data_IF_095357469344
#
_entry.id   IF_095357469344
#
_cell.length_a   1.000
_cell.length_b   1.000
_cell.length_c   1.000
_cell.angle_alpha   90.00
_cell.angle_beta   90.00
_cell.angle_gamma   90.00
#
_symmetry.space_group_name_H-M   'P 1'
#
loop_
_entity.id
_entity.type
_entity.pdbx_description
1 polymer ?
#
# COMPACT_ATOMS: atom_id res chain seq x y z
N UNK A 1 -16.42 -20.85 -12.75
CA UNK A 1 -16.05 -20.86 -11.04
C UNK A 1 -15.99 -19.44 -10.55
N UNK A 2 -17.07 -18.84 -9.96
CA UNK A 2 -17.22 -18.22 -9.07
C UNK A 2 -16.14 -17.98 -7.90
N UNK A 3 -14.78 -17.34 -8.05
CA UNK A 3 -14.04 -17.42 -6.78
C UNK A 3 -14.79 -16.44 -5.72
N UNK A 4 -15.18 -17.64 -4.58
CA UNK A 4 -15.85 -16.30 -3.10
C UNK A 4 -14.09 -15.88 -2.50
N UNK A 5 -14.05 -14.46 -2.85
CA UNK A 5 -13.51 -13.68 -2.20
C UNK A 5 -13.85 -13.39 -1.11
N UNK A 6 -12.80 -13.06 -0.08
CA UNK A 6 -12.98 -12.85 1.48
C UNK A 6 -12.67 -11.44 1.57
N UNK A 7 -13.69 -10.57 1.78
CA UNK A 7 -13.18 -8.89 1.99
C UNK A 7 -12.95 -8.81 3.34
N UNK A 8 -13.53 -9.72 4.53
CA UNK A 8 -13.36 -9.07 5.52
C UNK A 8 -12.15 -9.86 6.27
N UNK A 9 -11.26 -10.87 5.56
CA UNK A 9 -9.65 -10.72 5.85
C UNK A 9 -8.78 -9.70 5.03
N UNK A 10 -9.27 -9.06 3.91
CA UNK A 10 -8.82 -7.85 3.50
C UNK A 10 -8.80 -6.74 4.46
N UNK A 11 -9.95 -6.66 4.69
CA UNK A 11 -10.46 -5.31 5.85
C UNK A 11 -9.53 -5.26 7.48
N UNK A 12 -9.22 -6.59 7.97
CA UNK A 12 -8.84 -7.23 8.69
C UNK A 12 -6.88 -6.81 8.40
N UNK A 13 -5.88 -7.29 7.57
CA UNK A 13 -5.10 -6.90 7.21
C UNK A 13 -4.87 -5.27 6.82
N UNK A 14 -5.46 -4.82 6.27
CA UNK A 14 -5.73 -3.05 5.86
C UNK A 14 -5.61 -2.46 7.33
N UNK A 15 -6.88 -2.87 8.01
CA UNK A 15 -7.28 -2.08 9.21
C UNK A 15 -8.59 -0.86 8.81
N UNK A 16 -8.51 -1.02 7.34
CA UNK A 16 -9.60 0.01 6.73
C UNK A 16 -11.34 -0.32 6.37
N UNK A 17 -11.73 0.70 6.40
CA UNK A 17 -13.03 0.60 6.23
C UNK A 17 -13.15 0.50 4.41
N UNK A 18 -14.47 -0.26 4.29
CA UNK A 18 -14.77 -0.65 2.47
C UNK A 18 -14.95 0.58 1.97
N UNK A 19 -15.02 1.55 2.45
CA UNK A 19 -14.95 2.92 2.09
C UNK A 19 -14.10 3.86 1.33
N UNK A 20 -13.29 3.51 2.53
CA UNK A 20 -11.76 4.09 2.38
C UNK A 20 -10.83 3.13 1.42
N UNK A 21 -11.30 1.84 0.85
CA UNK A 21 -10.69 1.00 0.16
C UNK A 21 -11.39 1.67 -0.97
N UNK A 22 -12.76 2.01 -1.18
CA UNK A 22 -12.89 2.14 -2.76
C UNK A 22 -12.60 3.67 -2.91
N UNK A 23 -12.23 4.86 -1.54
CA UNK A 23 -11.76 5.87 -2.48
C UNK A 23 -10.13 5.70 -2.75
N UNK A 24 -9.38 5.15 -2.12
CA UNK A 24 -7.93 4.70 -2.63
C UNK A 24 -7.80 4.12 -3.52
N UNK A 25 -8.86 3.17 -4.20
CA UNK A 25 -9.26 2.43 -5.58
C UNK A 25 -9.91 3.44 -6.65
N UNK A 26 -10.11 4.76 -6.18
CA UNK A 26 -10.19 5.68 -7.33
C UNK A 26 -9.54 6.62 -7.52
N UNK A 27 -8.51 7.05 -6.44
CA UNK A 27 -7.27 8.12 -6.16
C UNK A 27 -6.21 7.08 -7.31
N UNK A 28 -6.00 5.76 -6.69
CA UNK A 28 -5.34 5.08 -7.97
C UNK A 28 -5.70 4.93 -9.57
N UNK A 29 -7.08 5.02 -9.29
CA UNK A 29 -7.23 5.12 -11.22
C UNK A 29 -6.80 6.25 -11.92
N UNK A 30 -7.30 7.30 -10.66
CA UNK A 30 -6.84 8.61 -11.76
C UNK A 30 -5.21 8.87 -11.84
N UNK A 31 -4.46 8.14 -11.00
CA UNK A 31 -3.05 8.19 -10.93
C UNK A 31 -2.22 8.04 -12.43
N UNK A 32 -1.30 8.78 -12.64
CA UNK A 32 -0.95 8.65 -14.37
C UNK A 32 0.43 7.24 -13.92
N UNK A 33 0.49 7.18 -15.30
CA UNK A 33 1.18 5.17 -15.09
C UNK A 33 2.23 5.29 -14.64
N UNK A 34 3.65 5.90 -14.56
CA UNK A 34 4.34 5.92 -13.48
C UNK A 34 4.36 6.03 -12.17
N UNK A 35 3.22 7.09 -11.41
CA UNK A 35 2.74 6.46 -10.18
C UNK A 35 2.08 4.82 -9.96
N UNK A 36 1.32 4.80 -10.43
CA UNK A 36 0.84 3.51 -10.75
C UNK A 36 1.95 2.25 -10.72
N UNK A 37 2.78 2.41 -11.42
CA UNK A 37 4.00 1.58 -11.21
C UNK A 37 4.79 1.57 -9.66
N UNK A 38 5.22 2.49 -9.28
CA UNK A 38 5.23 2.87 -8.09
C UNK A 38 4.42 2.61 -7.13
N UNK A 39 3.14 2.37 -7.24
CA UNK A 39 2.31 1.36 -6.32
C UNK A 39 2.55 0.39 -6.10
N UNK A 40 3.14 -0.63 -7.17
CA UNK A 40 3.19 -1.65 -7.28
C UNK A 40 5.39 -1.98 -6.50
N UNK A 41 5.22 -1.28 -6.72
CA UNK A 41 7.12 -1.60 -6.18
C UNK A 41 6.40 -1.01 -4.84
N UNK A 42 6.30 -0.13 -4.31
CA UNK A 42 6.03 0.19 -3.14
C UNK A 42 5.20 -1.70 -2.49
N UNK A 43 4.41 -2.08 -2.84
CA UNK A 43 3.24 -3.22 -2.36
C UNK A 43 4.70 -4.48 -2.53
N UNK A 44 5.86 -4.33 -3.25
CA UNK A 44 6.91 -5.35 -2.58
C UNK A 44 7.62 -4.56 -1.77
N UNK A 45 8.31 -3.59 -1.95
CA UNK A 45 8.88 -3.23 -0.75
C UNK A 45 7.86 -3.37 0.95
N UNK A 46 6.85 -3.27 0.75
CA UNK A 46 6.64 -3.99 2.05
C UNK A 46 6.27 -5.18 2.30
N UNK A 47 6.26 -6.21 0.83
CA UNK A 47 6.38 -7.50 1.63
C UNK A 47 7.79 -8.08 1.78
N UNK A 48 8.59 -7.13 1.24
CA UNK A 48 10.43 -7.56 1.78
C UNK A 48 10.81 -6.83 2.97
N UNK A 49 10.45 -5.73 3.41
CA UNK A 49 11.11 -4.92 4.02
C UNK A 49 10.93 -4.75 5.84
N UNK A 50 9.37 -4.74 6.16
CA UNK A 50 9.40 -4.74 7.73
C UNK A 50 7.88 -5.19 8.41
N UNK A 51 6.86 -5.95 7.33
CA UNK A 51 5.74 -6.04 8.42
C UNK A 51 5.61 -7.78 8.37
N UNK A 52 6.85 -8.04 8.07
CA UNK A 52 6.85 -9.77 7.98
C UNK A 52 6.05 -10.46 9.24
N UNK A 53 6.75 -9.58 10.54
CA UNK A 53 6.29 -10.52 11.36
C UNK A 53 4.60 -10.49 11.82
N UNK A 54 4.09 -9.03 11.77
CA UNK A 54 2.64 -8.99 11.91
C UNK A 54 1.70 -9.86 10.88
N UNK A 55 2.06 -9.22 9.73
CA UNK A 55 1.23 -9.80 8.70
C UNK A 55 2.07 -11.33 8.32
N UNK A 56 2.78 -11.92 8.26
CA UNK A 56 2.82 -13.25 8.80
C UNK A 56 2.00 -14.10 9.20
N UNK A 57 1.48 -13.17 10.40
CA UNK A 57 0.29 -14.46 11.41
C UNK A 57 -0.93 -14.24 10.54
N UNK A 58 -1.04 -13.55 9.43
CA UNK A 58 -1.86 -13.10 8.69
C UNK A 58 -2.00 -14.03 7.53
N UNK A 59 -0.72 -13.78 6.96
CA UNK A 59 -0.98 -15.02 5.83
C UNK A 59 -1.54 -16.03 5.89
N UNK A 60 -2.16 -16.29 4.68
CA UNK A 60 -3.13 -17.64 4.97
C UNK A 60 -2.48 -17.90 3.04
N UNK A 61 -2.37 -19.17 2.75
CA UNK A 61 -2.00 -19.66 1.56
C UNK A 61 -3.06 -19.95 0.98
N UNK A 62 -4.06 -19.79 1.12
CA UNK A 62 -6.16 -19.96 1.04
C UNK A 62 -6.26 -18.83 0.33
N UNK A 63 -5.61 -17.60 0.80
CA UNK A 63 -6.16 -16.22 0.58
C UNK A 63 -5.06 -15.68 -0.20
N UNK A 64 -4.30 -15.81 -1.18
CA UNK A 64 -2.98 -15.57 -1.40
C UNK A 64 -3.37 -14.36 -2.52
N UNK A 65 -4.39 -14.10 -3.28
CA UNK A 65 -5.27 -12.88 -4.03
C UNK A 65 -5.47 -11.88 -3.01
N UNK A 66 -6.27 -12.13 -1.83
CA UNK A 66 -6.67 -11.22 -0.76
C UNK A 66 -5.47 -10.55 -0.27
N UNK A 67 -4.90 -11.31 0.38
CA UNK A 67 -3.59 -11.10 0.55
C UNK A 67 -2.74 -9.50 -0.41
N UNK A 68 -2.39 -10.17 -1.54
CA UNK A 68 -1.69 -9.44 -2.24
C UNK A 68 -2.43 -8.47 -2.52
N UNK A 69 -3.80 -7.76 -2.46
CA UNK A 69 -4.19 -7.19 -3.03
C UNK A 69 -4.63 -6.09 -1.53
N UNK A 70 -4.34 -6.54 -0.72
CA UNK A 70 -3.90 -5.95 0.80
C UNK A 70 -2.80 -5.20 0.87
N UNK A 71 -2.20 -5.76 0.36
CA UNK A 71 -0.36 -5.48 0.13
C UNK A 71 -0.63 -4.22 -0.58
N UNK A 72 -1.20 -4.30 -2.12
CA UNK A 72 -1.54 -3.16 -3.00
C UNK A 72 -2.45 -1.89 -2.09
N UNK A 73 -3.10 -2.54 -1.35
CA UNK A 73 -3.79 -0.81 -1.15
C UNK A 73 -3.18 -0.48 -0.01
N UNK A 74 -2.51 -1.53 1.16
CA UNK A 74 -1.64 -0.62 1.52
C UNK A 74 -0.35 0.72 0.95
N UNK A 75 -0.29 0.40 -0.45
CA UNK A 75 0.95 0.95 -0.78
C UNK A 75 0.29 2.03 -1.48
N UNK A 76 -1.13 1.89 -2.39
CA UNK A 76 -1.75 2.85 -2.68
C UNK A 76 -2.15 3.92 -1.11
N UNK A 77 -2.16 3.47 -0.27
CA UNK A 77 -2.58 4.38 0.63
C UNK A 77 -1.50 5.00 1.31
N UNK A 78 -0.29 4.46 1.53
CA UNK A 78 0.57 5.09 1.24
C UNK A 78 1.58 6.19 0.71
N UNK A 79 1.26 6.28 -0.62
CA UNK A 79 1.15 7.25 -1.88
C UNK A 79 0.17 8.22 -2.02
N UNK A 80 -0.93 7.55 -1.56
CA UNK A 80 -1.97 8.94 -1.15
C UNK A 80 -2.10 9.44 -0.05
N UNK A 81 -1.02 8.91 1.08
CA UNK A 81 -0.70 9.66 2.52
C UNK A 81 0.52 10.51 1.97
N UNK A 82 1.21 10.12 1.30
CA UNK A 82 2.80 10.86 0.85
C UNK A 82 2.26 12.59 -0.06
N UNK A 83 0.72 12.04 -1.03
CA UNK A 83 1.14 12.98 -1.73
C UNK A 83 0.10 14.19 -1.29
N UNK A 84 -0.77 13.40 -0.12
CA UNK A 84 -1.75 14.30 0.74
C UNK A 84 -1.46 15.33 1.65
N UNK A 85 -0.19 14.37 2.14
CA UNK A 85 0.18 14.81 3.67
C UNK A 85 2.06 15.96 3.04
N UNK A 86 1.99 16.84 2.08
CA UNK A 86 3.25 17.46 1.91
C UNK A 86 2.58 19.12 2.73
N UNK A 87 1.96 19.03 3.59
CA UNK A 87 1.18 19.87 4.32
C UNK A 87 1.34 20.01 6.06
N UNK A 88 2.54 20.04 6.83
CA UNK A 88 2.42 21.00 8.17
C UNK A 88 2.27 19.51 9.45
N UNK A 89 2.12 18.65 9.17
CA UNK A 89 2.81 17.93 10.88
C UNK A 89 3.80 16.63 10.70
N UNK A 90 4.27 17.11 11.86
CA UNK A 90 5.63 16.02 12.22
C UNK A 90 5.58 15.13 13.23
N UNK A 91 4.77 13.74 12.52
CA UNK A 91 4.47 12.89 13.18
C UNK A 91 4.36 11.57 12.63
N UNK A 92 4.89 11.46 11.31
CA UNK A 92 5.17 10.66 10.54
C UNK A 92 6.60 9.22 10.90
N UNK A 93 6.48 8.14 11.05
CA UNK A 93 7.08 7.28 11.94
C UNK A 93 8.34 7.08 11.10
N UNK A 94 9.38 6.93 11.72
CA UNK A 94 10.57 7.16 11.05
C UNK A 94 10.56 6.27 9.72
N UNK A 95 10.13 4.73 9.93
CA UNK A 95 9.79 4.28 8.79
C UNK A 95 9.17 5.21 7.41
N UNK A 96 7.79 5.57 7.67
CA UNK A 96 7.45 6.40 6.49
C UNK A 96 8.50 7.43 6.22
N UNK A 97 9.42 7.84 6.92
CA UNK A 97 10.18 8.61 6.60
C UNK A 97 10.88 8.07 6.04
N UNK A 98 11.76 6.84 5.76
CA UNK A 98 12.60 5.90 5.44
C UNK A 98 12.11 5.60 4.34
N UNK A 99 10.67 5.76 3.72
CA UNK A 99 10.41 5.12 2.76
C UNK A 99 9.81 6.07 1.59
N UNK A 100 9.89 7.25 2.11
CA UNK A 100 9.54 8.64 1.33
C UNK A 100 11.31 9.17 0.53
N UNK A 101 12.08 8.85 1.62
CA UNK A 101 13.75 8.96 1.07
C UNK A 101 13.91 8.06 0.34
N UNK A 102 13.54 6.75 -0.03
CA UNK A 102 13.63 6.14 -0.84
C UNK A 102 12.91 6.07 -1.63
N UNK A 103 11.66 6.74 -1.88
CA UNK A 103 11.11 7.11 -2.74
C UNK A 103 11.32 8.41 -3.91
N UNK A 104 11.56 9.14 -2.71
CA UNK A 104 12.81 10.44 -3.57
C UNK A 104 13.71 10.31 -4.02
N UNK A 105 14.56 9.37 -3.42
CA UNK A 105 16.18 9.14 -4.18
C UNK A 105 15.48 8.00 -5.69
N UNK A 106 14.17 7.49 -5.75
CA UNK A 106 14.53 6.77 -6.79
C UNK A 106 13.77 7.62 -7.69
N UNK A 107 12.69 8.44 -7.34
CA UNK A 107 12.09 9.46 -8.60
C UNK A 107 13.72 10.82 -8.82
N UNK A 108 14.87 10.73 -8.07
CA UNK A 108 15.63 11.57 -8.83
C UNK A 108 17.16 10.98 -9.10
N UNK A 109 16.57 9.56 -9.64
CA UNK A 109 17.59 8.49 -10.38
C UNK A 109 17.26 8.48 -11.78
N UNK A 110 16.09 8.95 -12.36
CA UNK A 110 15.26 9.32 -13.47
C UNK A 110 15.37 10.44 -14.13
N UNK A 111 16.19 11.52 -13.32
CA UNK A 111 15.96 12.87 -13.85
C UNK A 111 18.23 13.05 -14.28
#
# INVERSE_FOLDING_TARGET
MKFKYDMEYVLKITGLSKENISELLKYFNELPLVAKLEAFYISKLIEEEDEFAFLQHHFDKQKIGEYGFSLFILAVNRLYNLETKDAADKNLSSYMLNTIAKMKMLRNQDE
#
